data_IF_033825239457
#
_entry.id   IF_033825239457
#
_cell.length_a   1.000
_cell.length_b   1.000
_cell.length_c   1.000
_cell.angle_alpha   90.00
_cell.angle_beta   90.00
_cell.angle_gamma   90.00
#
_symmetry.space_group_name_H-M   'P 1'
#
loop_
_entity.id
_entity.type
_entity.pdbx_description
1 polymer ?
#
# COMPACT_ATOMS: atom_id res chain seq x y z
N UNK A 1 -25.44 16.59 -23.65
CA UNK A 1 -23.84 16.38 -24.54
C UNK A 1 -23.23 16.89 -23.39
N UNK A 2 -23.75 16.48 -21.99
CA UNK A 2 -23.53 17.28 -20.44
C UNK A 2 -23.01 16.36 -19.12
N UNK A 3 -22.23 16.33 -18.71
CA UNK A 3 -21.56 15.91 -17.55
C UNK A 3 -21.00 14.67 -17.67
N UNK A 4 -20.38 13.90 -18.44
CA UNK A 4 -19.67 12.43 -18.46
C UNK A 4 -18.50 12.55 -18.31
N UNK A 5 -18.04 14.10 -19.71
CA UNK A 5 -16.80 14.06 -19.93
C UNK A 5 -16.22 15.05 -18.74
N UNK A 6 -16.84 15.73 -18.10
CA UNK A 6 -16.27 16.32 -17.04
C UNK A 6 -15.88 15.67 -15.60
N UNK A 7 -16.93 14.58 -15.51
CA UNK A 7 -16.90 13.54 -14.46
C UNK A 7 -15.52 12.53 -14.68
N UNK A 8 -14.94 12.42 -16.18
CA UNK A 8 -13.40 11.86 -15.90
C UNK A 8 -12.59 12.99 -16.00
N UNK A 9 -12.45 14.15 -16.46
CA UNK A 9 -11.46 14.75 -16.15
C UNK A 9 -11.25 15.57 -14.50
N UNK A 10 -12.40 15.50 -13.92
CA UNK A 10 -12.15 15.70 -12.69
C UNK A 10 -12.14 14.24 -11.51
N UNK A 11 -12.44 12.96 -11.64
CA UNK A 11 -11.51 12.02 -11.54
C UNK A 11 -9.99 11.50 -11.68
N UNK A 12 -9.71 11.87 -12.75
CA UNK A 12 -8.49 12.20 -13.41
C UNK A 12 -7.52 12.86 -12.64
N UNK A 13 -7.96 14.38 -12.60
CA UNK A 13 -7.57 15.61 -11.58
C UNK A 13 -7.65 14.85 -10.11
N UNK A 14 -8.65 14.34 -9.84
CA UNK A 14 -7.99 13.78 -8.24
C UNK A 14 -7.57 12.74 -8.01
N UNK A 15 -7.26 11.72 -8.95
CA UNK A 15 -6.18 10.61 -8.86
C UNK A 15 -4.93 11.13 -9.12
N UNK A 16 -4.71 12.34 -9.84
CA UNK A 16 -3.11 13.05 -9.68
C UNK A 16 -3.22 13.40 -8.70
N UNK A 17 -3.72 14.62 -7.79
CA UNK A 17 -4.16 14.97 -6.82
C UNK A 17 -4.14 14.17 -5.56
N UNK A 18 -4.05 12.88 -5.85
CA UNK A 18 -3.82 11.80 -4.58
C UNK A 18 -4.91 12.75 -3.44
N UNK A 19 -6.05 13.15 -3.73
CA UNK A 19 -7.57 12.82 -2.96
C UNK A 19 -8.03 11.96 -3.30
N UNK A 20 -8.79 11.18 -2.62
CA UNK A 20 -9.83 10.63 -2.82
C UNK A 20 -10.99 11.10 -2.38
N UNK A 21 -11.40 12.07 -3.74
CA UNK A 21 -12.82 12.27 -2.68
C UNK A 21 -13.67 11.15 -2.92
N UNK A 22 -14.57 10.79 -1.98
CA UNK A 22 -14.93 9.71 -1.64
C UNK A 22 -16.54 9.81 -2.81
N UNK A 23 -16.16 10.04 -3.99
CA UNK A 23 -17.45 9.76 -5.00
C UNK A 23 -17.61 8.22 -5.47
N UNK A 24 -18.89 7.72 -4.99
CA UNK A 24 -19.09 6.37 -5.30
C UNK A 24 -18.51 6.19 -7.06
N UNK A 25 -19.09 6.96 -7.59
CA UNK A 25 -18.78 7.00 -9.23
C UNK A 25 -17.36 7.02 -10.13
N UNK A 26 -16.62 7.13 -9.21
CA UNK A 26 -14.98 7.07 -9.65
C UNK A 26 -14.21 5.42 -9.66
N UNK A 27 -14.69 4.99 -8.50
CA UNK A 27 -14.52 3.50 -8.86
C UNK A 27 -14.95 2.89 -10.27
N UNK A 28 -16.63 2.91 -10.26
CA UNK A 28 -17.19 2.05 -10.95
C UNK A 28 -16.68 2.38 -12.55
N UNK A 29 -16.34 3.87 -12.87
CA UNK A 29 -15.93 4.21 -14.15
C UNK A 29 -14.40 3.58 -14.66
N UNK A 30 -13.83 4.04 -13.68
CA UNK A 30 -12.40 3.31 -13.72
C UNK A 30 -11.70 2.03 -13.59
N UNK A 31 -12.57 1.10 -12.76
CA UNK A 31 -12.86 -0.69 -12.77
C UNK A 31 -13.58 -0.86 -14.05
N UNK A 32 -14.76 -0.28 -14.69
CA UNK A 32 -15.17 -0.12 -16.10
C UNK A 32 -14.06 -0.23 -17.13
N UNK A 33 -13.68 0.73 -17.08
CA UNK A 33 -12.36 1.03 -18.02
C UNK A 33 -11.56 -0.01 -17.87
N UNK A 34 -11.04 -0.63 -17.08
CA UNK A 34 -10.19 -2.08 -16.34
C UNK A 34 -10.30 -2.83 -17.13
N UNK A 35 -11.66 -3.59 -17.45
CA UNK A 35 -12.59 -4.64 -17.67
C UNK A 35 -12.15 -4.23 -19.30
N UNK A 36 -12.57 -3.10 -19.87
CA UNK A 36 -12.52 -2.93 -21.34
C UNK A 36 -11.10 -3.38 -21.71
N UNK A 37 -10.43 -2.74 -21.44
CA UNK A 37 -8.47 -2.60 -21.96
C UNK A 37 -8.48 -4.38 -21.46
N UNK A 38 -8.90 -4.79 -20.58
CA UNK A 38 -8.55 -6.44 -20.05
C UNK A 38 -9.12 -7.52 -21.30
N UNK A 39 -10.11 -6.88 -21.67
CA UNK A 39 -10.99 -7.76 -22.76
C UNK A 39 -10.40 -7.67 -24.23
N UNK A 40 -9.70 -6.80 -24.51
CA UNK A 40 -9.08 -6.14 -26.02
C UNK A 40 -7.37 -7.00 -25.79
N UNK A 41 -7.06 -7.96 -25.86
CA UNK A 41 -5.85 -8.68 -26.20
C UNK A 41 -4.95 -8.19 -27.56
N UNK A 42 -5.73 -7.30 -28.03
CA UNK A 42 -4.75 -6.42 -29.07
C UNK A 42 -4.12 -5.28 -28.49
N UNK A 43 -4.82 -4.87 -27.43
CA UNK A 43 -3.89 -3.57 -26.98
C UNK A 43 -2.98 -3.41 -25.84
N UNK A 44 -3.02 -4.89 -25.19
CA UNK A 44 -2.22 -5.55 -24.34
C UNK A 44 -0.44 -5.84 -25.11
N UNK A 45 -1.12 -6.81 -26.40
CA UNK A 45 -0.39 -7.12 -27.55
C UNK A 45 0.86 -5.79 -28.06
N UNK A 46 0.42 -4.63 -28.02
CA UNK A 46 0.36 -3.31 -28.37
C UNK A 46 1.26 -2.37 -27.28
N UNK A 47 0.78 -2.91 -26.02
CA UNK A 47 1.48 -2.30 -24.80
C UNK A 47 2.85 -2.84 -24.19
N UNK A 48 2.83 -4.56 -24.90
CA UNK A 48 3.75 -5.43 -24.73
C UNK A 48 5.29 -5.38 -25.89
N UNK A 49 4.64 -4.23 -26.76
CA UNK A 49 5.84 -3.78 -27.79
C UNK A 49 6.81 -2.64 -27.19
N UNK A 50 6.39 -2.34 -26.39
CA UNK A 50 7.18 -0.91 -25.33
C UNK A 50 8.35 -1.51 -25.00
N UNK A 51 9.60 -0.91 -25.22
CA UNK A 51 10.69 -1.31 -24.29
C UNK A 51 10.60 -1.64 -22.89
N UNK A 52 11.49 -2.68 -22.32
CA UNK A 52 11.53 -2.70 -21.55
C UNK A 52 11.70 -1.01 -19.97
N UNK A 53 12.66 -0.77 -20.54
CA UNK A 53 13.44 0.51 -19.81
C UNK A 53 11.61 1.41 -19.94
N UNK A 54 11.05 1.49 -20.48
CA UNK A 54 9.56 2.36 -20.33
C UNK A 54 9.15 2.07 -19.42
N UNK A 55 8.48 0.63 -19.31
CA UNK A 55 7.97 0.03 -18.40
C UNK A 55 8.60 0.39 -16.95
N UNK A 56 9.66 -0.05 -16.22
CA UNK A 56 10.12 0.06 -15.51
C UNK A 56 10.34 1.23 -14.87
N UNK A 57 10.33 2.60 -16.05
CA UNK A 57 10.34 3.81 -15.59
C UNK A 57 8.68 4.27 -15.04
N UNK A 58 7.99 3.56 -15.78
CA UNK A 58 6.75 4.10 -15.37
C UNK A 58 6.09 3.13 -14.24
N UNK A 59 6.58 2.27 -13.85
CA UNK A 59 6.57 1.44 -12.47
C UNK A 59 7.09 2.04 -11.62
N UNK A 60 8.12 3.17 -11.91
CA UNK A 60 9.44 3.57 -10.62
C UNK A 60 8.20 4.81 -10.43
N UNK A 61 7.96 5.73 -11.28
CA UNK A 61 7.06 7.05 -11.31
C UNK A 61 5.18 6.49 -10.41
N UNK A 62 5.13 5.06 -10.42
CA UNK A 62 3.97 4.44 -9.50
C UNK A 62 4.06 3.80 -8.32
N UNK A 63 5.43 3.73 -8.28
CA UNK A 63 5.62 3.90 -6.93
C UNK A 63 6.23 4.64 -5.97
N UNK A 64 6.86 6.10 -6.23
CA UNK A 64 6.71 7.30 -6.07
C UNK A 64 5.30 7.81 -5.31
N UNK A 65 4.61 7.53 -6.57
CA UNK A 65 3.20 7.87 -6.11
C UNK A 65 2.62 7.42 -5.03
N UNK A 66 3.16 5.82 -4.69
CA UNK A 66 2.61 5.03 -3.25
C UNK A 66 2.59 5.59 -2.25
N UNK A 67 4.42 5.93 -2.33
CA UNK A 67 5.51 6.56 -1.43
C UNK A 67 4.61 8.01 -1.08
N UNK A 68 4.65 8.73 -1.79
CA UNK A 68 4.01 9.75 -1.33
C UNK A 68 2.77 9.84 -0.69
N UNK A 69 1.45 9.43 -0.86
CA UNK A 69 0.76 8.56 -0.40
C UNK A 69 0.44 8.09 1.11
N UNK A 70 1.77 7.47 1.44
CA UNK A 70 2.03 6.66 2.22
C UNK A 70 2.60 7.74 3.36
N UNK A 71 3.61 8.33 2.81
CA UNK A 71 4.34 9.79 3.76
C UNK A 71 3.18 10.90 3.90
N UNK A 72 2.09 10.72 3.49
CA UNK A 72 0.98 11.85 4.11
C UNK A 72 0.59 11.07 4.94
N UNK A 73 -0.02 10.05 4.94
CA UNK A 73 -0.27 9.38 6.46
C UNK A 73 0.02 9.24 7.44
N UNK A 74 1.42 9.55 7.36
CA UNK A 74 2.14 9.51 8.68
C UNK A 74 2.37 10.98 9.04
N UNK A 75 2.04 12.09 8.22
CA UNK A 75 2.01 13.07 8.96
C UNK A 75 1.02 13.82 9.41
N UNK A 76 0.26 12.66 9.60
CA UNK A 76 -1.25 13.45 10.54
C UNK A 76 -0.99 12.32 11.50
N UNK A 77 -0.31 11.31 11.47
CA UNK A 77 0.25 10.81 13.22
C UNK A 77 1.13 11.51 13.71
N UNK A 78 0.76 11.87 15.12
CA UNK A 78 1.40 12.16 16.36
C UNK A 78 2.57 11.14 16.30
N UNK A 79 4.29 11.96 16.03
CA UNK A 79 5.51 11.12 15.94
C UNK A 79 6.04 10.91 17.63
N UNK A 80 5.36 10.10 17.84
CA UNK A 80 6.22 9.61 19.16
C UNK A 80 7.22 8.55 18.96
N UNK A 81 8.35 8.63 19.49
CA UNK A 81 9.12 7.28 19.44
C UNK A 81 8.99 6.23 19.12
N UNK A 82 7.78 6.00 20.17
CA UNK A 82 6.79 4.28 20.11
C UNK A 82 6.49 4.41 19.19
N UNK A 83 5.39 5.38 18.03
CA UNK A 83 4.78 5.00 17.01
C UNK A 83 5.49 5.05 15.95
N UNK A 84 6.98 5.26 15.75
CA UNK A 84 8.39 5.08 14.79
C UNK A 84 8.64 3.71 15.40
N UNK A 85 9.17 3.61 16.59
CA UNK A 85 9.13 1.59 16.26
C UNK A 85 8.15 0.84 15.73
N UNK A 86 6.81 1.53 16.15
CA UNK A 86 5.92 0.37 15.47
C UNK A 86 5.88 0.10 14.08
N UNK A 87 6.34 1.29 13.26
CA UNK A 87 6.62 1.46 12.08
C UNK A 87 7.88 0.58 11.72
N UNK A 88 9.24 1.21 12.11
CA UNK A 88 10.27 0.79 11.76
C UNK A 88 10.79 -0.67 11.84
N UNK A 89 9.91 -1.00 12.85
CA UNK A 89 10.47 -2.53 12.75
C UNK A 89 9.66 -3.26 11.75
N UNK A 90 8.81 -3.86 11.83
CA UNK A 90 8.13 -4.50 10.63
C UNK A 90 7.63 -4.07 9.19
N UNK A 91 8.74 -2.78 9.26
CA UNK A 91 9.06 -2.33 7.85
C UNK A 91 10.87 -3.19 7.52
N UNK A 92 11.38 -3.22 8.19
CA UNK A 92 12.98 -3.65 8.28
C UNK A 92 13.06 -4.89 8.89
N UNK A 93 12.03 -5.31 9.38
CA UNK A 93 11.92 -7.11 9.13
C UNK A 93 11.41 -7.70 8.03
N UNK A 94 10.24 -7.04 7.21
CA UNK A 94 9.65 -7.28 6.08
C UNK A 94 10.96 -7.49 4.84
N UNK A 95 11.42 -6.47 4.82
CA UNK A 95 12.26 -6.05 3.58
C UNK A 95 13.66 -7.00 3.84
N UNK A 96 14.02 -7.35 5.16
CA UNK A 96 14.93 -8.24 5.42
C UNK A 96 14.29 -9.92 5.16
N UNK A 97 13.01 -10.31 5.29
CA UNK A 97 12.66 -11.54 4.66
C UNK A 97 12.47 -11.77 2.90
N UNK A 98 13.02 -10.86 2.65
CA UNK A 98 12.59 -10.69 1.16
C UNK A 98 13.74 -10.92 0.74
N UNK A 99 14.80 -10.29 1.40
CA UNK A 99 15.96 -10.80 0.90
C UNK A 99 16.24 -12.62 0.61
N UNK A 100 15.59 -13.08 1.85
CA UNK A 100 15.79 -14.45 1.84
C UNK A 100 15.43 -15.20 0.78
N UNK A 101 16.21 -16.44 0.12
CA UNK A 101 15.39 -16.93 -1.25
C UNK A 101 14.78 -17.98 -0.67
N UNK A 102 14.03 -18.38 -1.76
CA UNK A 102 12.65 -19.12 -1.38
C UNK A 102 13.01 -20.97 -1.18
N UNK A 103 14.11 -20.73 -1.29
CA UNK A 103 14.84 -22.15 -1.57
C UNK A 103 15.18 -22.69 0.67
N UNK A 104 15.31 -21.47 1.07
CA UNK A 104 14.80 -21.80 2.98
C UNK A 104 13.35 -22.09 3.33
N UNK A 105 12.17 -21.63 2.18
CA UNK A 105 11.45 -22.60 2.98
C UNK A 105 10.55 -23.47 1.93
N UNK A 106 11.48 -24.53 1.59
CA UNK A 106 10.90 -25.84 0.69
C UNK A 106 9.89 -26.58 2.01
N UNK A 107 10.64 -26.70 3.01
CA UNK A 107 9.82 -27.75 3.93
C UNK A 107 8.59 -27.07 4.52
N UNK A 108 7.81 -25.56 4.19
CA UNK A 108 6.71 -25.25 4.72
C UNK A 108 5.82 -25.55 3.72
N UNK A 109 4.51 -25.68 4.23
CA UNK A 109 3.12 -26.14 3.57
C UNK A 109 3.26 -24.74 2.39
N UNK A 110 3.22 -25.61 1.08
CA UNK A 110 2.57 -24.59 0.17
C UNK A 110 1.50 -23.37 0.40
N UNK A 111 0.59 -23.48 1.21
CA UNK A 111 0.35 -22.43 1.42
C UNK A 111 0.57 -21.03 2.24
N UNK A 112 1.41 -21.36 2.95
CA UNK A 112 2.51 -20.55 3.95
C UNK A 112 3.79 -19.67 3.25
N UNK A 113 4.34 -20.26 2.07
CA UNK A 113 5.46 -19.95 1.01
C UNK A 113 4.97 -18.42 0.79
N UNK A 114 3.98 -18.48 -0.13
CA UNK A 114 3.83 -17.22 -0.98
C UNK A 114 3.44 -16.02 0.24
N UNK A 115 3.08 -16.49 1.71
CA UNK A 115 3.20 -15.52 2.38
C UNK A 115 4.46 -14.96 2.95
N UNK A 116 5.19 -16.31 3.31
CA UNK A 116 6.64 -15.99 3.32
C UNK A 116 7.42 -15.31 2.64
N UNK A 117 7.43 -15.66 1.19
CA UNK A 117 8.42 -14.99 -0.04
C UNK A 117 7.67 -13.84 -0.11
N UNK A 118 6.84 -13.30 0.60
CA UNK A 118 6.39 -11.99 0.39
C UNK A 118 6.81 -10.91 1.64
N UNK A 119 7.76 -10.17 1.65
CA UNK A 119 7.84 -9.44 3.13
C UNK A 119 7.12 -8.42 3.21
N UNK A 120 6.37 -7.80 2.82
CA UNK A 120 5.31 -6.80 2.80
C UNK A 120 3.94 -7.11 3.38
N UNK A 121 4.05 -8.58 3.38
CA UNK A 121 2.56 -9.65 4.14
C UNK A 121 3.39 -10.09 5.10
N UNK A 122 4.25 -9.88 5.42
CA UNK A 122 5.01 -10.66 6.28
C UNK A 122 5.05 -9.65 7.63
N UNK A 123 5.63 -8.03 7.06
CA UNK A 123 5.87 -6.95 7.59
C UNK A 123 4.03 -6.55 8.30
N UNK A 124 3.07 -7.20 7.94
CA UNK A 124 1.85 -6.52 8.14
C UNK A 124 1.56 -7.57 9.18
N UNK A 125 1.86 -9.13 8.98
CA UNK A 125 1.60 -9.64 9.83
C UNK A 125 1.72 -9.42 11.13
N UNK A 126 3.63 -9.10 11.39
CA UNK A 126 4.46 -8.88 12.93
C UNK A 126 3.80 -7.61 13.10
N UNK A 127 3.26 -6.38 12.31
CA UNK A 127 3.00 -5.19 12.90
C UNK A 127 1.53 -5.68 14.03
N UNK A 128 0.84 -6.90 13.52
CA UNK A 128 -0.60 -7.02 13.90
C UNK A 128 -0.04 -7.88 15.55
N UNK A 129 1.15 -8.99 15.31
CA UNK A 129 1.17 -9.34 16.40
C UNK A 129 1.65 -8.68 17.26
N UNK A 130 2.66 -7.50 16.97
CA UNK A 130 3.59 -6.55 17.86
C UNK A 130 2.14 -5.97 18.32
N UNK A 131 1.10 -5.38 17.81
CA UNK A 131 0.07 -4.79 18.40
C UNK A 131 -0.75 -5.42 19.37
N UNK A 132 -0.64 -6.94 19.31
CA UNK A 132 -1.81 -7.39 20.36
C UNK A 132 -1.12 -7.66 21.48
N UNK A 133 0.45 -8.33 21.17
CA UNK A 133 1.51 -8.27 21.88
C UNK A 133 1.63 -7.40 23.14
N UNK A 134 1.89 -6.19 22.66
CA UNK A 134 2.17 -4.94 23.74
C UNK A 134 0.97 -4.00 23.86
N UNK A 135 0.60 -4.45 25.48
CA UNK A 135 -0.67 -4.13 25.27
C UNK A 135 -0.72 -1.74 25.91
N UNK A 136 -0.77 -1.74 24.88
CA UNK A 136 -0.99 -0.22 24.72
C UNK A 136 -1.52 0.95 25.77
N UNK A 137 -2.79 -0.23 25.89
CA UNK A 137 -3.72 0.46 26.78
C UNK A 137 -3.36 1.22 28.08
N UNK A 138 -2.22 0.10 28.62
CA UNK A 138 -1.67 0.75 30.19
C UNK A 138 -0.85 1.72 29.98
N UNK A 139 -0.52 2.33 29.17
CA UNK A 139 0.19 3.90 28.78
C UNK A 139 -0.45 5.02 28.35
N UNK A 140 -1.64 5.07 28.54
CA UNK A 140 -2.30 5.76 28.16
C UNK A 140 -3.50 6.13 29.32
N UNK A 141 -3.71 5.21 30.04
CA UNK A 141 -4.25 5.24 31.33
C UNK A 141 -2.99 5.84 32.98
N UNK A 142 -1.78 5.61 32.66
CA UNK A 142 -1.42 5.94 33.38
C UNK A 142 -1.00 8.01 32.68
N UNK A 143 -0.98 8.25 31.66
CA UNK A 143 -0.67 9.59 31.52
C UNK A 143 -1.99 10.65 32.06
N UNK A 144 -3.21 9.88 32.22
CA UNK A 144 -4.25 10.07 32.27
C UNK A 144 -4.37 10.56 34.02
N UNK A 145 -3.53 9.46 34.67
CA UNK A 145 -3.83 9.63 36.39
C UNK A 145 -2.93 10.89 36.74
N UNK A 146 -1.59 10.75 35.87
CA UNK A 146 -0.72 12.16 36.25
C UNK A 146 -1.07 13.51 36.20
N UNK A 147 -2.18 13.35 35.20
CA UNK A 147 -2.84 14.97 34.71
C UNK A 147 -3.65 15.70 35.59
N UNK A 148 -4.18 14.78 36.86
CA UNK A 148 -5.27 14.61 37.46
C UNK A 148 -4.68 14.97 39.25
N UNK A 149 -3.60 14.96 39.25
CA UNK A 149 -2.56 14.87 40.90
C UNK A 149 -1.78 16.35 41.01
#
# INVERSE_FOLDING_TARGET
>A
MSGADSFWHICLLDRISGEYKGSPTCGLVGGCSDIIVGVFPSLSGWLAKLPLTVGNAVLFAAYLQMFGTAIRTFQDAVFNPKTIYRVALPVLVGISIMNIPISAFRDFPPLLTPLLSNGLVMGVVLVIILENMVGWDKYETAKLNNKMG
#
